data_IF_178886448090
#
_entry.id   IF_178886448090
#
_cell.length_a   1.000
_cell.length_b   1.000
_cell.length_c   1.000
_cell.angle_alpha   90.00
_cell.angle_beta   90.00
_cell.angle_gamma   90.00
#
_symmetry.space_group_name_H-M   'P 1'
#
loop_
_entity.id
_entity.type
_entity.pdbx_description
1 polymer ?
#
# COMPACT_ATOMS: atom_id res chain seq x y z
N UNK A 1 -14.47 8.14 34.26
CA UNK A 1 -13.09 7.96 34.21
C UNK A 1 -13.51 7.58 32.80
N UNK A 2 -12.59 8.69 31.70
CA UNK A 2 -12.42 8.66 30.40
C UNK A 2 -11.62 7.09 30.16
N UNK A 3 -12.62 5.98 29.53
CA UNK A 3 -11.94 4.75 29.35
C UNK A 3 -10.55 4.88 28.45
N UNK A 4 -9.59 4.86 28.77
CA UNK A 4 -8.53 4.92 27.74
C UNK A 4 -8.38 3.44 27.26
N UNK A 5 -8.22 4.19 25.45
CA UNK A 5 -8.24 2.69 24.73
C UNK A 5 -6.55 2.42 24.93
N UNK A 6 -6.72 0.79 24.62
CA UNK A 6 -5.15 0.23 24.53
C UNK A 6 -5.04 0.24 23.41
N UNK A 7 -3.50 0.60 22.84
CA UNK A 7 -2.84 0.54 21.92
C UNK A 7 -3.12 -0.78 20.64
N UNK A 8 -3.74 -1.58 21.03
CA UNK A 8 -4.16 -3.07 20.86
C UNK A 8 -5.41 -2.73 19.94
N UNK A 9 -6.06 -1.71 20.84
CA UNK A 9 -8.00 -1.01 20.22
C UNK A 9 -7.86 -0.18 19.53
N UNK A 10 -7.12 0.78 19.45
CA UNK A 10 -6.48 1.80 18.51
C UNK A 10 -5.80 0.79 17.41
N UNK A 11 -5.04 0.25 17.38
CA UNK A 11 -4.41 -0.57 15.78
C UNK A 11 -5.00 -1.01 15.27
N UNK A 12 -6.42 -2.32 15.48
CA UNK A 12 -7.68 -2.45 15.01
C UNK A 12 -8.17 -1.41 14.27
N UNK A 13 -8.80 -0.22 14.83
CA UNK A 13 -9.49 0.44 14.58
C UNK A 13 -8.45 0.84 12.91
N UNK A 14 -7.41 1.76 13.42
CA UNK A 14 -6.95 2.28 12.57
C UNK A 14 -6.20 1.39 10.79
N UNK A 15 -6.15 0.05 11.16
CA UNK A 15 -6.01 -1.00 10.29
C UNK A 15 -7.25 -1.02 9.61
N UNK A 16 -8.17 -1.30 10.40
CA UNK A 16 -9.96 -1.23 9.72
C UNK A 16 -9.72 -0.21 8.69
N UNK A 17 -9.46 0.82 9.44
CA UNK A 17 -9.83 2.14 8.90
C UNK A 17 -9.25 2.07 7.04
N UNK A 18 -8.23 2.01 7.45
CA UNK A 18 -6.86 1.88 6.17
C UNK A 18 -7.43 0.60 5.30
N UNK A 19 -8.31 -0.56 5.89
CA UNK A 19 -8.78 -1.52 5.00
C UNK A 19 -10.15 -0.92 4.43
N UNK A 20 -10.51 -0.67 4.87
CA UNK A 20 -12.04 0.20 4.76
C UNK A 20 -11.80 1.24 3.10
N UNK A 21 -10.88 2.10 3.45
CA UNK A 21 -10.63 3.29 2.47
C UNK A 21 -9.70 2.21 1.70
N UNK A 22 -8.77 1.11 1.49
CA UNK A 22 -8.44 0.54 0.17
C UNK A 22 -9.62 -0.55 -0.56
N UNK A 23 -10.25 -1.01 0.19
CA UNK A 23 -11.46 -1.49 -0.44
C UNK A 23 -12.08 -0.74 -1.39
N UNK A 24 -12.75 0.85 -1.00
CA UNK A 24 -13.80 1.20 -1.50
C UNK A 24 -12.69 2.22 -2.79
N UNK A 25 -11.75 2.55 -2.50
CA UNK A 25 -11.02 3.21 -3.28
C UNK A 25 -10.78 2.04 -4.62
N UNK A 26 -9.90 0.86 -4.27
CA UNK A 26 -9.53 0.00 -5.13
C UNK A 26 -10.80 -0.31 -5.78
N UNK A 27 -11.46 -0.38 -5.70
CA UNK A 27 -13.12 -1.18 -6.27
C UNK A 27 -13.36 -0.17 -7.02
N UNK A 28 -13.15 1.49 -6.97
CA UNK A 28 -13.77 2.20 -8.05
C UNK A 28 -12.55 2.29 -8.86
N UNK A 29 -11.47 2.20 -8.68
CA UNK A 29 -10.40 2.41 -9.68
C UNK A 29 -10.32 1.46 -10.70
N UNK A 30 -10.12 -0.07 -10.10
CA UNK A 30 -10.58 -1.03 -10.75
C UNK A 30 -11.96 -1.16 -11.74
N UNK A 31 -13.02 -0.42 -11.32
CA UNK A 31 -13.78 -0.46 -12.11
C UNK A 31 -13.90 0.74 -13.23
N UNK A 32 -12.99 1.95 -13.05
CA UNK A 32 -13.02 2.73 -13.68
C UNK A 32 -12.17 2.25 -14.94
N UNK A 33 -10.88 1.58 -14.06
CA UNK A 33 -10.24 1.07 -15.65
C UNK A 33 -11.06 -0.60 -16.39
N UNK A 34 -11.82 -0.73 -15.93
CA UNK A 34 -12.44 -2.06 -16.75
C UNK A 34 -13.53 -2.12 -17.47
N UNK A 35 -14.48 -0.76 -16.86
CA UNK A 35 -16.07 -0.34 -17.55
C UNK A 35 -15.81 1.07 -17.98
N UNK A 36 -15.22 2.18 -17.28
CA UNK A 36 -15.69 3.35 -17.86
C UNK A 36 -14.13 3.72 -19.02
N UNK A 37 -12.96 3.32 -19.01
CA UNK A 37 -11.89 3.34 -19.30
C UNK A 37 -11.00 2.47 -19.87
N UNK A 38 -11.92 0.90 -20.90
CA UNK A 38 -11.28 -0.05 -20.80
C UNK A 38 -9.86 0.16 -21.83
N UNK A 39 -10.04 0.97 -23.05
CA UNK A 39 -8.90 0.90 -23.79
C UNK A 39 -7.48 1.68 -23.50
N UNK A 40 -7.64 2.05 -22.21
CA UNK A 40 -6.33 2.88 -21.95
C UNK A 40 -5.59 1.77 -21.01
N UNK A 41 -4.07 1.61 -21.44
CA UNK A 41 -3.17 0.75 -20.96
C UNK A 41 -2.64 0.61 -19.33
N UNK A 42 -2.62 1.75 -19.17
CA UNK A 42 -2.81 2.88 -17.59
C UNK A 42 -3.48 1.95 -16.29
N UNK A 43 -3.54 1.80 -15.36
CA UNK A 43 -4.10 1.60 -14.23
C UNK A 43 -3.57 2.24 -12.82
N UNK A 44 -4.40 2.49 -12.42
CA UNK A 44 -3.86 3.16 -10.98
C UNK A 44 -4.48 2.48 -10.13
N UNK A 45 -3.53 2.36 -8.73
CA UNK A 45 -3.90 1.88 -7.46
C UNK A 45 -3.69 2.34 -6.63
N UNK A 46 -4.25 2.10 -5.45
CA UNK A 46 -4.47 2.63 -3.73
C UNK A 46 -3.85 1.72 -3.08
N UNK A 47 -3.16 0.35 -3.39
CA UNK A 47 -2.73 -0.65 -2.62
C UNK A 47 -1.47 -0.32 -2.27
N UNK A 48 -0.56 0.18 -3.35
CA UNK A 48 0.80 0.56 -2.51
C UNK A 48 0.76 1.97 -1.69
N UNK A 49 -0.17 2.85 -1.82
CA UNK A 49 -0.13 4.04 -1.10
C UNK A 49 -0.50 3.67 -0.08
N UNK A 50 -1.71 2.90 0.42
CA UNK A 50 -2.17 2.39 1.71
C UNK A 50 -1.38 1.65 2.52
N UNK A 51 -0.43 0.62 1.67
CA UNK A 51 0.25 0.10 2.30
C UNK A 51 1.55 0.60 3.05
N UNK A 52 1.83 1.30 1.98
CA UNK A 52 3.03 2.27 2.51
C UNK A 52 2.49 3.52 3.87
N UNK A 53 1.30 3.90 3.71
CA UNK A 53 1.29 4.37 4.90
C UNK A 53 0.77 3.47 6.22
N UNK A 54 0.58 2.65 6.18
CA UNK A 54 0.10 1.58 7.32
C UNK A 54 1.52 0.84 7.33
N UNK A 55 2.48 0.68 6.56
CA UNK A 55 4.22 0.16 6.79
C UNK A 55 4.64 1.50 7.60
N UNK A 56 4.49 2.56 7.65
CA UNK A 56 5.36 3.77 8.79
C UNK A 56 4.59 3.86 9.51
N UNK A 57 3.42 3.39 9.94
CA UNK A 57 2.41 3.17 10.82
C UNK A 57 2.69 2.18 12.07
N UNK A 58 2.38 1.10 11.22
CA UNK A 58 2.82 -0.12 12.02
C UNK A 58 3.71 -1.18 11.43
N UNK A 59 4.72 -0.96 10.47
CA UNK A 59 5.16 -1.86 10.29
C UNK A 59 4.78 -2.84 9.61
N UNK A 60 5.27 -3.84 10.11
CA UNK A 60 4.28 -5.50 9.07
C UNK A 60 3.50 -5.96 9.28
N UNK A 61 2.46 -4.57 9.75
CA UNK A 61 1.20 -5.39 9.69
C UNK A 61 0.40 -4.34 8.72
N UNK A 62 1.32 -4.34 7.91
CA UNK A 62 0.60 -3.37 6.38
C UNK A 62 0.82 -4.43 5.43
N UNK A 63 1.02 -5.76 5.58
CA UNK A 63 1.60 -7.01 4.64
C UNK A 63 -0.36 -7.51 4.84
N UNK A 64 -1.31 -7.25 5.58
CA UNK A 64 -2.83 -7.75 5.68
C UNK A 64 -3.31 -6.52 4.37
N UNK A 65 -3.08 -5.32 4.44
CA UNK A 65 -3.58 -4.18 3.37
C UNK A 65 -2.66 -4.72 2.21
N UNK A 66 -1.40 -4.75 1.61
CA UNK A 66 -0.57 -5.82 0.59
C UNK A 66 -2.02 -6.65 0.08
N UNK A 67 -2.16 -7.99 0.71
CA UNK A 67 -2.48 -8.98 0.10
C UNK A 67 -4.00 -8.47 0.10
N UNK A 68 -4.80 -7.52 1.05
CA UNK A 68 -6.10 -6.88 0.91
C UNK A 68 -6.70 -6.52 -0.68
N UNK A 69 -5.48 -5.65 -1.14
CA UNK A 69 -5.28 -5.29 -1.62
C UNK A 69 -5.83 -5.81 -3.19
N UNK A 70 -4.48 -7.03 -3.27
CA UNK A 70 -5.13 -7.87 -4.56
C UNK A 70 -6.21 -8.92 -4.50
N UNK A 71 -6.56 -9.21 -3.33
CA UNK A 71 -8.11 -9.59 -2.89
C UNK A 71 -9.02 -8.91 -3.41
N UNK A 72 -9.04 -7.54 -3.32
CA UNK A 72 -10.37 -6.60 -3.60
C UNK A 72 -9.90 -6.21 -4.95
N UNK A 73 -8.71 -6.52 -5.76
CA UNK A 73 -9.06 -6.38 -7.55
C UNK A 73 -8.99 -6.97 -7.98
N UNK A 74 -8.82 -8.30 -7.47
CA UNK A 74 -9.18 -10.37 -7.99
C UNK A 74 -10.92 -9.81 -8.14
N UNK A 75 -11.29 -9.57 -7.06
CA UNK A 75 -13.19 -9.51 -7.01
C UNK A 75 -13.71 -8.58 -7.93
N UNK A 76 -12.98 -7.46 -7.95
CA UNK A 76 -13.11 -6.38 -8.83
C UNK A 76 -13.25 -6.50 -10.11
N UNK A 77 -12.49 -7.14 -10.51
CA UNK A 77 -11.90 -7.56 -11.73
C UNK A 77 -12.93 -8.63 -12.34
N UNK A 78 -13.67 -9.61 -11.79
CA UNK A 78 -13.91 -10.89 -12.45
C UNK A 78 -12.84 -11.52 -12.43
N UNK A 79 -11.71 -11.73 -11.86
CA UNK A 79 -10.19 -12.76 -11.83
C UNK A 79 -10.48 -14.00 -11.97
N UNK A 80 -9.28 -14.69 -12.30
CA UNK A 80 -9.44 -16.34 -12.01
C UNK A 80 -8.83 -16.82 -10.62
N UNK A 81 -8.75 -17.75 -9.96
CA UNK A 81 -8.48 -17.66 -8.87
C UNK A 81 -6.94 -18.12 -8.94
N UNK A 82 -5.92 -18.67 -9.56
CA UNK A 82 -4.92 -18.13 -9.68
C UNK A 82 -4.27 -16.20 -10.07
N UNK A 83 -5.09 -15.70 -10.33
CA UNK A 83 -4.72 -14.00 -10.05
C UNK A 83 -5.26 -13.97 -8.32
N UNK A 84 -5.90 -14.67 -7.30
CA UNK A 84 -5.43 -14.20 -6.31
C UNK A 84 -4.30 -15.10 -5.80
N UNK A 85 -3.78 -15.88 -5.92
CA UNK A 85 -2.17 -15.62 -5.63
C UNK A 85 -1.24 -14.91 -5.93
N UNK A 86 -1.13 -14.54 -7.21
CA UNK A 86 -0.69 -13.19 -7.56
C UNK A 86 -0.08 -12.07 -7.41
N UNK A 87 -1.61 -11.72 -7.51
CA UNK A 87 -2.20 -10.35 -6.33
C UNK A 87 -1.94 -10.12 -5.21
N UNK A 88 -2.55 -11.27 -4.85
CA UNK A 88 -2.94 -11.16 -3.22
C UNK A 88 -1.46 -11.22 -2.83
N UNK A 89 -0.16 -12.74 -2.73
CA UNK A 89 0.61 -12.86 -2.75
C UNK A 89 1.76 -12.27 -3.37
N UNK A 90 1.54 -11.72 -4.51
CA UNK A 90 2.89 -10.95 -5.18
C UNK A 90 2.69 -9.97 -4.68
N UNK A 91 1.31 -9.13 -3.91
CA UNK A 91 2.27 -7.66 -3.42
C UNK A 91 2.27 -7.49 -1.88
N UNK A 92 2.80 -8.85 -1.16
CA UNK A 92 3.58 -9.19 -0.16
C UNK A 92 5.19 -8.60 -0.18
N UNK A 93 5.36 -9.04 -1.49
CA UNK A 93 6.81 -8.86 -1.87
C UNK A 93 7.13 -7.00 -1.41
N UNK A 94 6.27 -6.06 -1.70
CA UNK A 94 6.46 -5.17 -0.97
C UNK A 94 6.86 -4.74 0.24
N UNK A 95 6.62 -5.62 1.43
CA UNK A 95 7.31 -5.60 2.76
C UNK A 95 8.79 -5.61 2.40
N UNK A 96 9.17 -6.30 1.45
CA UNK A 96 10.82 -6.58 1.52
C UNK A 96 11.65 -5.09 1.44
N UNK A 97 10.39 -4.09 1.19
CA UNK A 97 11.17 -2.51 2.00
C UNK A 97 10.92 -2.03 3.38
N UNK A 98 10.52 -2.58 4.23
CA UNK A 98 9.98 -2.79 5.28
C UNK A 98 11.55 -2.16 6.15
N UNK A 99 12.51 -3.08 6.02
CA UNK A 99 13.93 -2.93 6.42
C UNK A 99 14.41 -1.33 6.27
N UNK A 100 13.81 -0.55 5.07
CA UNK A 100 14.23 0.78 4.57
C UNK A 100 13.87 1.43 6.04
N UNK A 101 12.09 1.52 6.35
CA UNK A 101 11.12 2.58 6.93
C UNK A 101 12.04 2.17 8.25
N UNK A 102 12.28 1.25 9.04
CA UNK A 102 13.16 0.92 9.75
C UNK A 102 14.58 1.55 10.31
N UNK A 103 15.36 1.40 9.02
CA UNK A 103 16.42 2.05 9.22
C UNK A 103 16.66 3.77 8.96
N UNK A 104 15.11 4.40 8.33
CA UNK A 104 15.28 5.63 7.91
C UNK A 104 14.45 6.76 8.70
N UNK A 105 13.73 5.71 9.66
CA UNK A 105 12.77 6.30 10.49
C UNK A 105 11.87 7.07 9.75
N UNK A 106 10.34 7.42 10.15
CA UNK A 106 9.37 8.29 10.39
C UNK A 106 9.88 9.31 9.87
N UNK A 107 10.15 10.47 11.10
CA UNK A 107 11.09 11.73 10.70
C UNK A 107 11.50 11.83 9.48
N UNK A 108 12.58 11.10 9.43
CA UNK A 108 13.14 11.11 7.95
C UNK A 108 12.62 11.26 6.41
N UNK A 109 11.45 10.12 6.40
CA UNK A 109 10.39 9.69 5.62
C UNK A 109 9.69 11.44 5.37
N UNK A 110 9.26 11.84 6.49
CA UNK A 110 8.79 13.25 6.49
C UNK A 110 9.44 14.04 5.98
N UNK A 111 10.70 14.32 6.41
CA UNK A 111 11.56 15.77 6.33
C UNK A 111 12.02 15.44 4.82
N UNK A 112 11.98 13.97 4.19
CA UNK A 112 12.50 14.44 2.75
C UNK A 112 12.12 14.54 1.42
N UNK A 113 11.69 14.45 0.51
CA UNK A 113 11.06 14.24 -0.52
C UNK A 113 11.35 13.26 -1.49
N UNK A 114 12.80 13.08 -1.41
CA UNK A 114 13.65 12.13 -2.12
C UNK A 114 13.56 10.93 -1.29
N UNK A 115 13.52 11.06 0.07
CA UNK A 115 13.16 9.40 0.97
C UNK A 115 11.51 9.19 0.10
N UNK A 116 10.68 9.64 -0.13
CA UNK A 116 9.23 9.38 0.02
C UNK A 116 9.37 8.90 -1.77
N UNK A 117 10.26 9.57 -2.42
CA UNK A 117 10.07 8.93 -3.86
C UNK A 117 10.69 7.63 -3.99
N UNK A 118 11.89 7.65 -3.31
CA UNK A 118 12.56 6.04 -3.36
C UNK A 118 11.77 5.18 -2.17
N UNK A 119 11.06 5.66 -1.19
CA UNK A 119 10.17 4.50 -0.57
C UNK A 119 9.05 4.17 -1.31
N UNK A 120 8.56 5.22 -1.70
CA UNK A 120 7.24 4.69 -2.90
C UNK A 120 7.30 3.69 -3.84
N UNK A 121 8.31 4.35 -4.94
CA UNK A 121 8.89 3.57 -5.75
C UNK A 121 9.93 1.94 -5.81
N UNK A 122 10.22 2.09 -4.36
CA UNK A 122 11.08 0.86 -3.93
C UNK A 122 9.52 -0.24 -4.11
N UNK A 123 8.80 0.18 -2.95
CA UNK A 123 7.99 -0.63 -2.70
C UNK A 123 6.78 -0.46 -4.08
N UNK A 124 6.29 -0.12 -5.08
CA UNK A 124 5.99 -0.48 -6.28
C UNK A 124 6.70 -1.44 -6.61
N UNK A 125 7.77 -1.53 -6.90
CA UNK A 125 8.51 -2.20 -7.88
C UNK A 125 8.89 -3.55 -7.31
N UNK A 126 8.73 -3.78 -5.71
CA UNK A 126 8.61 -4.57 -4.86
C UNK A 126 7.50 -5.78 -5.46
N UNK A 127 6.32 -4.88 -5.16
CA UNK A 127 5.05 -5.52 -5.50
C UNK A 127 4.71 -6.12 -6.59
N UNK A 128 5.53 -5.15 -8.13
CA UNK A 128 5.41 -5.99 -9.65
C UNK A 128 6.33 -6.98 -9.59
N UNK A 129 7.45 -7.11 -8.67
CA UNK A 129 8.51 -8.22 -9.11
C UNK A 129 7.63 -9.48 -8.59
N UNK A 130 7.17 -9.25 -7.65
CA UNK A 130 6.23 -10.32 -6.36
C UNK A 130 4.97 -11.03 -7.87
N UNK A 131 4.42 -10.20 -8.25
CA UNK A 131 3.31 -10.48 -9.07
C UNK A 131 4.16 -10.80 -10.27
N UNK A 132 5.06 -10.33 -10.60
CA UNK A 132 5.80 -10.62 -11.96
C UNK A 132 6.29 -12.52 -11.53
N UNK A 133 6.72 -12.68 -10.45
CA UNK A 133 7.47 -14.22 -10.37
C UNK A 133 6.49 -14.74 -10.64
N UNK A 134 5.53 -14.36 -9.55
CA UNK A 134 4.08 -15.30 -9.29
C UNK A 134 3.89 -15.74 -10.66
N UNK A 135 3.20 -14.93 -11.33
CA UNK A 135 2.89 -14.75 -12.33
C UNK A 135 3.77 -15.84 -13.79
N UNK A 136 4.68 -16.08 -13.81
CA UNK A 136 5.45 -16.93 -14.14
C UNK A 136 5.49 -18.09 -13.99
N UNK A 137 5.16 -18.48 -12.67
CA UNK A 137 5.54 -19.82 -11.80
C UNK A 137 4.11 -20.28 -12.03
N UNK A 138 2.65 -19.22 -12.93
CA UNK A 138 1.19 -19.99 -13.34
C UNK A 138 1.63 -19.52 -15.11
N UNK A 139 2.58 -19.98 -15.06
CA UNK A 139 2.87 -20.27 -16.65
C UNK A 139 2.76 -18.99 -17.96
N UNK A 140 2.95 -17.93 -17.22
CA UNK A 140 2.75 -16.26 -18.00
C UNK A 140 3.93 -16.10 -18.84
N UNK A 141 4.08 -15.27 -19.67
CA UNK A 141 5.48 -15.32 -20.55
C UNK A 141 6.27 -13.98 -19.92
N UNK A 142 7.28 -14.09 -20.62
CA UNK A 142 8.30 -13.09 -19.66
C UNK A 142 7.94 -11.61 -19.91
N UNK A 143 7.03 -11.40 -21.07
CA UNK A 143 6.47 -10.36 -21.73
C UNK A 143 5.19 -9.78 -20.34
N UNK A 144 4.08 -10.78 -20.30
CA UNK A 144 3.39 -10.38 -19.43
C UNK A 144 3.98 -10.25 -18.13
N UNK A 145 4.81 -10.86 -17.65
CA UNK A 145 5.31 -10.34 -15.83
C UNK A 145 5.89 -9.31 -16.54
N UNK A 146 6.68 -8.70 -16.99
CA UNK A 146 7.49 -7.50 -17.40
C UNK A 146 6.49 -6.12 -17.45
N UNK A 147 5.30 -6.97 -18.04
CA UNK A 147 4.13 -6.16 -18.10
C UNK A 147 3.15 -5.32 -16.96
N UNK A 148 3.29 -6.27 -15.47
CA UNK A 148 3.52 -5.55 -14.74
C UNK A 148 3.94 -3.86 -14.54
N UNK A 149 5.33 -3.89 -13.90
CA UNK A 149 6.04 -2.67 -14.14
C UNK A 149 5.42 -1.79 -15.30
N UNK A 150 5.41 -1.64 -16.29
CA UNK A 150 5.23 -0.54 -17.72
C UNK A 150 3.44 -0.41 -16.99
N UNK A 151 2.34 -1.21 -16.75
CA UNK A 151 1.33 -0.46 -16.71
C UNK A 151 0.63 0.10 -15.86
N UNK A 152 1.93 0.00 -14.64
CA UNK A 152 1.19 0.62 -13.53
C UNK A 152 2.23 1.92 -13.24
N UNK A 153 2.53 1.91 -14.33
CA UNK A 153 3.56 3.68 -14.31
C UNK A 153 2.74 4.86 -13.80
N UNK A 154 1.38 5.05 -14.05
CA UNK A 154 0.56 5.83 -13.47
C UNK A 154 0.47 5.82 -11.89
N UNK A 155 0.48 4.41 -11.43
CA UNK A 155 0.31 4.09 -9.93
C UNK A 155 1.45 4.48 -9.34
N UNK A 156 2.56 4.18 -9.77
CA UNK A 156 4.16 4.94 -9.29
C UNK A 156 4.08 6.95 -8.89
N UNK A 157 3.74 7.28 -9.91
CA UNK A 157 2.66 8.49 -9.58
C UNK A 157 1.92 9.04 -8.78
N UNK A 158 1.16 8.31 -8.81
CA UNK A 158 -0.30 8.57 -7.37
C UNK A 158 -0.06 8.00 -6.32
N UNK A 159 1.02 6.81 -6.12
CA UNK A 159 1.65 6.10 -5.02
C UNK A 159 2.16 7.41 -4.23
N UNK A 160 3.44 7.91 -5.02
CA UNK A 160 4.40 8.86 -4.43
C UNK A 160 3.67 10.02 -4.39
N UNK A 161 2.73 10.78 -4.76
CA UNK A 161 1.97 11.94 -4.56
C UNK A 161 1.05 12.02 -3.35
N UNK A 162 0.40 10.72 -3.09
CA UNK A 162 -0.40 10.23 -2.10
C UNK A 162 0.60 10.32 -1.15
N UNK A 163 1.92 9.47 -1.05
CA UNK A 163 2.43 9.30 0.74
C UNK A 163 3.36 10.74 0.90
N UNK A 164 3.42 11.43 -0.55
CA UNK A 164 4.17 13.11 -0.04
C UNK A 164 2.79 13.61 0.30
N UNK A 165 1.56 13.89 0.09
CA UNK A 165 0.63 14.41 0.84
C UNK A 165 0.37 14.24 2.32
N UNK A 166 0.44 12.77 2.71
CA UNK A 166 0.78 12.56 3.77
C UNK A 166 1.51 12.45 5.00
N UNK A 167 3.04 12.81 4.02
CA UNK A 167 3.82 13.42 5.37
C UNK A 167 4.23 14.58 5.05
N UNK A 168 2.52 15.40 4.62
CA UNK A 168 2.62 16.82 5.09
C UNK A 168 1.81 16.90 6.01
N UNK A 169 0.84 16.15 6.23
CA UNK A 169 -0.73 15.81 7.28
C UNK A 169 0.60 15.15 8.69
N UNK A 170 -0.24 16.08 9.80
CA UNK A 170 0.23 15.68 11.15
C UNK A 170 -0.40 14.13 11.58
N UNK A 171 0.37 13.66 11.60
CA UNK A 171 0.50 11.96 12.86
C UNK A 171 0.11 11.09 11.78
N UNK A 172 0.00 11.62 10.14
CA UNK A 172 -0.38 10.75 9.36
C UNK A 172 0.78 9.59 8.98
N UNK A 173 1.75 9.92 8.36
CA UNK A 173 3.11 9.39 8.09
C UNK A 173 4.12 9.25 9.42
N UNK A 174 3.72 8.39 10.46
CA UNK A 174 4.25 8.42 11.83
C UNK A 174 4.01 7.19 12.58
N UNK A 175 4.84 7.06 13.36
CA UNK A 175 5.12 5.54 13.90
C UNK A 175 4.06 5.97 15.04
N UNK A 176 2.60 5.10 15.09
CA UNK A 176 1.62 5.17 16.01
C UNK A 176 1.58 5.34 17.38
N UNK A 177 2.58 4.62 17.71
CA UNK A 177 3.26 4.75 19.10
C UNK A 177 3.62 5.68 19.82
N UNK A 178 4.32 6.41 18.55
CA UNK A 178 4.92 7.76 19.45
C UNK A 178 4.12 8.94 19.20
N UNK A 179 3.23 8.80 17.97
CA UNK A 179 2.16 9.69 18.20
C UNK A 179 0.83 9.66 19.10
N UNK A 180 0.62 8.40 19.76
CA UNK A 180 -0.57 8.00 20.49
C UNK A 180 0.37 8.87 22.02
N UNK A 181 1.73 8.78 22.19
CA UNK A 181 2.85 8.91 23.68
C UNK A 181 2.18 10.63 23.67
N UNK A 182 2.96 11.17 21.96
CA UNK A 182 2.81 12.56 21.96
C UNK A 182 1.31 13.39 22.14
N UNK A 183 0.23 12.55 22.10
CA UNK A 183 -1.43 13.12 22.10
C UNK A 183 -1.45 13.13 23.91
N UNK A 184 -1.20 12.60 24.66
CA UNK A 184 -1.41 11.72 25.44
C UNK A 184 -0.25 13.02 26.35
N UNK A 185 1.05 13.60 25.87
CA UNK A 185 1.39 14.24 26.85
C UNK A 185 0.86 15.63 26.48
N UNK A 186 0.23 16.04 25.59
CA UNK A 186 -0.27 17.20 25.10
C UNK A 186 -1.85 17.34 25.81
N UNK A 187 -2.43 16.30 26.25
CA UNK A 187 -3.61 16.11 26.98
C UNK A 187 -3.67 16.36 28.50
N UNK A 188 -2.24 16.09 29.36
CA UNK A 188 -1.91 15.85 30.06
C UNK A 188 -1.32 17.77 31.13
#
# INVERSE_FOLDING_TARGET
MHNQMTVGKYRVIDLSLFAVILIVFESVLVRAATQWFPKEAWTVSAVAAITGIVMVRWGLWAALHAALGGIVFVLTSRGTPAQFVIYGIGNLAGMAVWPLVKRWGWQSLKGNPLRIIVFGGLLLLAMQAGRGLLSLAFGASLNAAVGFITTDAISYLFTIVILWIMSRLDGMLEDQKHYLKRLNEQQA
#
